data_IF_961708063636
#
_entry.id   IF_961708063636
#
_cell.length_a   1.000
_cell.length_b   1.000
_cell.length_c   1.000
_cell.angle_alpha   90.00
_cell.angle_beta   90.00
_cell.angle_gamma   90.00
#
_symmetry.space_group_name_H-M   'P 1'
#
loop_
_entity.id
_entity.type
_entity.pdbx_description
1 polymer ?
#
# COMPACT_ATOMS: atom_id res chain seq x y z
N UNK A 1 -11.72 -0.06 16.88
CA UNK A 1 -12.29 0.31 15.52
C UNK A 1 -11.10 0.35 14.84
N UNK A 2 -10.05 -0.01 13.95
CA UNK A 2 -9.27 -0.12 13.55
C UNK A 2 -9.53 0.69 12.02
N UNK A 3 -9.48 2.02 11.54
CA UNK A 3 -9.35 2.16 9.78
C UNK A 3 -8.24 2.27 9.25
N UNK A 4 -7.82 1.84 8.03
CA UNK A 4 -7.03 1.69 7.29
C UNK A 4 -7.35 2.76 6.06
N UNK A 5 -6.16 3.80 6.11
CA UNK A 5 -6.35 4.83 4.85
C UNK A 5 -5.01 4.43 3.77
N UNK A 6 -5.82 3.99 2.37
CA UNK A 6 -4.19 4.67 1.60
C UNK A 6 -4.90 6.06 1.53
N UNK A 7 -3.46 6.40 1.24
CA UNK A 7 -3.09 7.81 0.67
C UNK A 7 -2.47 8.26 -0.81
N UNK A 8 -3.28 7.97 -1.72
CA UNK A 8 -3.14 7.80 -2.77
C UNK A 8 -2.04 9.13 -3.35
N UNK A 9 -0.66 8.67 -3.25
CA UNK A 9 -0.01 9.65 -4.12
C UNK A 9 1.32 9.29 -5.01
N UNK A 10 0.74 8.73 -6.20
CA UNK A 10 0.72 8.49 -7.51
C UNK A 10 0.02 9.31 -8.56
N UNK A 11 0.68 9.84 -9.70
CA UNK A 11 -0.26 10.57 -10.50
C UNK A 11 -1.28 9.74 -11.12
N UNK A 12 -1.34 8.24 -11.15
CA UNK A 12 -2.48 7.17 -10.96
C UNK A 12 -2.43 6.29 -10.44
N UNK A 13 -3.81 5.37 -10.50
CA UNK A 13 -3.79 4.10 -9.88
C UNK A 13 -3.11 2.79 -11.07
N UNK A 14 -1.73 2.64 -10.80
CA UNK A 14 -1.64 1.55 -11.83
C UNK A 14 -2.41 -0.11 -11.50
N UNK A 15 -1.88 -0.48 -12.78
CA UNK A 15 -2.45 -1.61 -12.58
C UNK A 15 -1.75 -2.67 -11.41
N UNK A 16 -0.63 -2.42 -11.03
CA UNK A 16 0.23 -2.63 -10.03
C UNK A 16 -0.54 -2.52 -8.86
N UNK A 17 -0.76 -1.06 -8.43
CA UNK A 17 -1.25 -0.56 -7.26
C UNK A 17 -2.11 -0.82 -7.34
N UNK A 18 -3.89 -0.81 -7.92
CA UNK A 18 -4.92 -1.35 -8.22
C UNK A 18 -4.88 -2.84 -7.29
N UNK A 19 -3.60 -4.13 -7.81
CA UNK A 19 -3.94 -5.31 -7.30
C UNK A 19 -3.49 -5.02 -5.86
N UNK A 20 -2.20 -4.16 -5.39
CA UNK A 20 -2.16 -4.25 -4.17
C UNK A 20 -2.92 -3.61 -3.54
N UNK A 21 -4.21 -2.92 -3.88
CA UNK A 21 -5.18 -1.82 -2.95
C UNK A 21 -6.39 -3.01 -2.76
N UNK A 22 -6.52 -3.48 -3.94
CA UNK A 22 -7.35 -5.02 -3.76
C UNK A 22 -7.49 -5.91 -2.92
N UNK A 23 -5.78 -6.18 -2.72
CA UNK A 23 -5.65 -7.12 -1.61
C UNK A 23 -5.42 -6.39 -0.07
N UNK A 24 -5.36 -5.26 -0.47
CA UNK A 24 -5.67 -4.47 1.39
C UNK A 24 -6.73 -4.96 1.89
N UNK A 25 -7.68 -4.51 0.72
CA UNK A 25 -9.06 -4.71 0.60
C UNK A 25 -9.45 -5.99 1.62
N UNK A 26 -9.04 -7.23 0.54
CA UNK A 26 -8.95 -8.22 1.39
C UNK A 26 -8.27 -8.86 2.55
N UNK A 27 -7.43 -8.33 2.99
CA UNK A 27 -6.58 -8.20 4.45
C UNK A 27 -7.37 -7.58 5.50
N UNK A 28 -7.65 -6.40 5.44
CA UNK A 28 -8.39 -5.34 6.53
C UNK A 28 -9.70 -5.63 6.53
N UNK A 29 -10.72 -6.32 5.14
CA UNK A 29 -11.85 -5.75 4.66
C UNK A 29 -12.21 -4.83 4.03
N UNK A 30 -13.07 -4.88 3.29
CA UNK A 30 -13.75 -3.43 2.31
C UNK A 30 -14.33 -2.40 3.39
N UNK A 31 -15.12 -2.53 4.42
CA UNK A 31 -15.62 -1.85 5.03
C UNK A 31 -14.54 -1.15 6.38
N UNK A 32 -13.34 -1.65 6.45
CA UNK A 32 -12.18 -1.17 7.09
C UNK A 32 -11.07 -0.19 6.53
N UNK A 33 -11.40 -0.29 4.99
CA UNK A 33 -10.13 0.32 4.08
C UNK A 33 -11.29 1.65 3.62
N UNK A 34 -10.43 2.87 3.49
CA UNK A 34 -10.64 3.86 3.06
C UNK A 34 -9.78 4.31 2.10
N UNK A 35 -9.89 5.45 0.72
CA UNK A 35 -8.72 5.47 -0.10
C UNK A 35 -8.79 7.26 -0.43
N UNK A 36 -8.09 7.93 -0.01
CA UNK A 36 -7.88 8.86 -0.21
C UNK A 36 -6.93 9.91 -1.01
N UNK A 37 -7.05 10.84 -1.66
CA UNK A 37 -6.27 11.80 -2.86
C UNK A 37 -6.49 11.41 -4.03
N UNK A 38 -7.52 10.82 -4.72
CA UNK A 38 -7.82 10.08 -6.00
C UNK A 38 -8.64 11.32 -6.54
N UNK A 39 -7.90 11.75 -7.40
CA UNK A 39 -8.24 12.94 -8.04
C UNK A 39 -9.41 12.70 -9.58
N UNK A 40 -9.05 11.60 -10.18
CA UNK A 40 -9.89 10.76 -11.24
C UNK A 40 -11.25 10.63 -10.99
N UNK A 41 -12.16 11.10 -11.60
CA UNK A 41 -13.70 10.22 -10.95
C UNK A 41 -13.83 9.11 -11.12
N UNK A 42 -13.33 8.48 -12.88
CA UNK A 42 -13.19 7.16 -13.13
C UNK A 42 -12.42 6.14 -11.77
N UNK A 43 -11.66 6.18 -11.70
CA UNK A 43 -10.03 5.44 -10.46
C UNK A 43 -11.35 5.73 -9.15
N UNK A 44 -11.77 6.74 -9.08
CA UNK A 44 -12.76 6.66 -7.74
C UNK A 44 -13.71 5.67 -8.04
N UNK A 45 -14.89 6.06 -8.95
CA UNK A 45 -15.82 4.70 -8.96
C UNK A 45 -15.11 3.43 -9.43
N UNK A 46 -13.70 3.12 -9.71
CA UNK A 46 -13.24 1.84 -9.95
C UNK A 46 -13.32 1.20 -8.46
N UNK A 47 -12.62 2.19 -7.32
CA UNK A 47 -11.83 1.83 -6.06
C UNK A 47 -13.04 2.09 -5.15
N UNK A 48 -13.96 2.27 -5.53
CA UNK A 48 -15.45 2.29 -4.42
C UNK A 48 -16.14 0.67 -4.40
N UNK A 49 -15.50 -0.02 -5.38
CA UNK A 49 -15.83 -1.43 -5.37
C UNK A 49 -14.83 -2.46 -4.53
N UNK A 50 -14.19 -1.85 -3.84
CA UNK A 50 -12.69 -2.36 -2.81
C UNK A 50 -12.40 -1.95 -1.56
N UNK A 51 -13.45 -0.36 -1.78
CA UNK A 51 -12.68 0.42 0.02
C UNK A 51 -14.52 0.98 0.55
N UNK A 52 -14.62 1.11 1.70
CA UNK A 52 -15.96 1.74 1.78
C UNK A 52 -16.42 3.33 1.36
N UNK A 53 -15.20 3.91 1.47
CA UNK A 53 -15.06 5.31 1.20
C UNK A 53 -13.83 5.53 -0.07
N UNK A 54 -13.95 6.12 -0.71
CA UNK A 54 -12.81 6.65 -1.55
C UNK A 54 -13.24 8.68 -1.76
N UNK A 55 -12.08 9.25 -1.74
CA UNK A 55 -11.89 10.98 -1.62
C UNK A 55 -11.14 11.34 -2.65
N UNK A 56 -11.54 12.68 -3.05
CA UNK A 56 -10.69 13.49 -4.07
C UNK A 56 -10.09 13.38 -3.64
N UNK A 57 -10.38 14.32 -1.83
CA UNK A 57 -9.47 15.57 -1.08
C UNK A 57 -8.02 14.46 -0.83
N UNK A 58 -7.60 14.95 0.03
CA UNK A 58 -6.43 14.40 0.81
C UNK A 58 -6.76 13.99 2.02
N UNK A 59 -5.95 12.88 2.66
CA UNK A 59 -6.42 12.84 3.97
C UNK A 59 -6.52 14.21 5.08
N UNK A 60 -4.94 14.77 4.94
CA UNK A 60 -5.27 16.02 5.62
C UNK A 60 -6.51 16.87 5.48
N UNK A 61 -7.01 17.06 4.16
CA UNK A 61 -8.28 17.73 4.19
C UNK A 61 -9.82 17.21 4.44
N UNK A 62 -9.80 16.02 5.56
CA UNK A 62 -10.85 14.91 5.59
C UNK A 62 -11.10 14.94 6.90
N UNK A 63 -12.49 14.90 7.59
CA UNK A 63 -12.90 14.00 8.81
C UNK A 63 -12.14 13.25 9.87
N UNK A 64 -11.67 13.01 9.04
CA UNK A 64 -10.70 11.37 9.78
C UNK A 64 -9.48 12.39 10.89
N UNK A 65 -9.00 13.40 10.26
CA UNK A 65 -7.69 13.97 10.97
C UNK A 65 -8.23 14.53 12.51
N UNK A 66 -9.63 14.84 12.47
CA UNK A 66 -10.43 15.41 13.69
C UNK A 66 -10.46 14.64 14.84
N UNK A 67 -10.92 13.90 14.36
CA UNK A 67 -11.80 12.46 15.42
C UNK A 67 -10.87 11.29 15.47
N UNK A 68 -9.72 11.42 15.44
CA UNK A 68 -9.35 9.64 15.23
C UNK A 68 -7.35 10.05 15.66
N UNK A 69 -7.40 9.26 15.92
CA UNK A 69 -5.88 9.14 16.71
C UNK A 69 -5.06 8.28 15.11
N UNK A 70 -4.29 9.27 14.35
CA UNK A 70 -3.56 8.91 13.46
C UNK A 70 -2.01 8.51 13.89
N UNK A 71 -1.91 7.03 12.74
CA UNK A 71 -1.06 6.33 13.01
C UNK A 71 -0.51 7.06 11.16
N UNK A 72 0.67 7.23 11.12
CA UNK A 72 1.48 6.76 9.74
C UNK A 72 2.62 5.68 9.65
N UNK A 73 2.15 4.95 8.82
CA UNK A 73 3.56 4.30 8.51
C UNK A 73 4.44 5.00 7.20
N UNK A 74 5.82 5.23 7.89
CA UNK A 74 6.92 5.88 7.41
C UNK A 74 8.04 4.85 7.74
N UNK A 75 8.87 4.21 6.77
CA UNK A 75 9.70 3.29 6.98
C UNK A 75 11.09 3.82 7.54
N UNK A 76 11.34 5.65 7.52
CA UNK A 76 12.09 6.23 8.28
C UNK A 76 11.58 6.90 9.83
N UNK A 77 10.86 6.38 10.60
CA UNK A 77 10.33 6.86 11.82
C UNK A 77 11.15 5.82 12.44
N UNK A 78 11.37 6.44 13.59
CA UNK A 78 12.65 6.35 14.63
C UNK A 78 11.85 5.05 15.74
N UNK A 79 10.39 4.76 15.53
CA UNK A 79 10.31 4.04 16.40
C UNK A 79 9.33 2.88 15.59
N UNK A 80 9.57 1.34 16.06
CA UNK A 80 8.58 0.68 15.47
C UNK A 80 7.24 0.82 16.01
N UNK A 81 6.15 0.51 14.75
CA UNK A 81 4.49 0.62 15.50
C UNK A 81 4.41 -0.73 16.51
N UNK A 82 4.07 -0.53 17.59
CA UNK A 82 3.28 -1.83 18.62
C UNK A 82 1.73 -1.46 18.73
N UNK A 83 1.92 -2.88 19.52
CA UNK A 83 0.02 -2.98 19.76
C UNK A 83 -0.57 -1.60 20.79
N UNK A 84 0.53 -1.25 21.75
CA UNK A 84 0.00 -0.35 22.39
C UNK A 84 -0.17 0.65 21.83
N UNK A 85 0.07 1.25 20.49
CA UNK A 85 -0.21 2.35 19.81
C UNK A 85 -1.81 2.37 19.09
N UNK A 86 -2.22 1.46 19.79
CA UNK A 86 -3.71 1.33 18.93
C UNK A 86 -4.63 1.55 19.85
N UNK A 87 -5.76 1.90 19.85
CA UNK A 87 -7.00 3.00 20.67
C UNK A 87 -8.01 2.65 19.65
N UNK A 88 -9.45 2.86 20.13
CA UNK A 88 -10.51 2.14 20.15
C UNK A 88 -10.83 3.39 18.75
N UNK A 89 -10.37 4.69 18.69
CA UNK A 89 -10.21 5.20 17.22
C UNK A 89 -9.18 5.48 16.24
N UNK A 90 -8.07 4.32 16.70
CA UNK A 90 -7.37 4.55 15.43
C UNK A 90 -7.26 4.25 13.98
N UNK A 91 -6.52 5.35 13.10
CA UNK A 91 -6.62 5.27 11.80
C UNK A 91 -4.83 5.13 11.38
N UNK A 92 -4.87 3.77 10.70
CA UNK A 92 -3.20 3.81 10.36
C UNK A 92 -3.40 4.44 8.54
N UNK A 93 -2.63 5.02 8.38
CA UNK A 93 -2.34 5.95 7.01
C UNK A 93 -1.21 5.01 6.35
N UNK A 94 -1.44 4.78 5.09
CA UNK A 94 -0.15 3.91 4.70
C UNK A 94 -0.02 5.09 2.72
N UNK A 95 0.90 5.20 2.57
CA UNK A 95 1.23 6.05 1.90
C UNK A 95 1.17 5.12 0.29
N UNK A 96 0.33 5.77 -0.05
CA UNK A 96 -0.03 5.04 -1.73
C UNK A 96 1.51 5.42 -2.74
N UNK A 97 2.39 4.49 -2.36
CA UNK A 97 3.44 5.15 -3.03
C UNK A 97 3.82 3.80 -4.02
N UNK A 98 4.49 4.09 -4.93
CA UNK A 98 5.32 3.07 -6.08
C UNK A 98 6.45 3.41 -5.09
N UNK A 99 7.52 1.45 -4.45
CA UNK A 99 8.37 1.14 -4.08
C UNK A 99 9.52 1.89 -5.14
N UNK A 100 10.67 2.27 -4.72
CA UNK A 100 12.27 2.72 -5.43
C UNK A 100 13.11 1.66 -4.91
N UNK A 101 13.96 1.15 -5.46
CA UNK A 101 15.14 0.20 -5.20
C UNK A 101 16.53 1.30 -5.56
N UNK A 102 17.05 1.66 -4.64
CA UNK A 102 16.97 1.95 -2.98
C UNK A 102 15.65 2.56 -3.00
N UNK A 103 15.50 3.20 -1.27
CA UNK A 103 14.27 3.71 -0.79
C UNK A 103 14.43 5.11 -1.10
N UNK A 104 14.06 6.19 -1.86
CA UNK A 104 13.80 7.39 -1.60
C UNK A 104 13.22 8.12 -0.57
N UNK A 105 12.54 7.90 0.02
CA UNK A 105 12.08 8.24 1.45
C UNK A 105 10.88 9.13 1.42
N UNK A 106 10.20 8.78 0.06
CA UNK A 106 8.96 9.59 -0.55
C UNK A 106 8.08 9.73 0.68
N UNK A 107 6.98 8.65 1.52
CA UNK A 107 6.68 8.79 2.39
C UNK A 107 6.83 10.12 3.60
N UNK A 108 8.13 10.08 3.71
CA UNK A 108 8.37 11.40 4.85
C UNK A 108 7.89 12.69 4.00
N UNK A 109 8.18 12.74 3.00
CA UNK A 109 8.42 14.30 1.94
C UNK A 109 6.63 14.61 2.05
N UNK A 110 5.98 13.72 1.28
CA UNK A 110 4.87 13.65 0.33
C UNK A 110 3.58 13.48 1.74
N UNK A 111 4.19 12.46 2.67
CA UNK A 111 2.99 12.36 3.96
C UNK A 111 3.22 13.37 5.01
N UNK A 112 4.35 12.75 6.24
CA UNK A 112 4.48 12.82 6.88
C UNK A 112 4.82 14.30 7.15
N UNK A 113 5.56 14.97 6.64
CA UNK A 113 5.81 16.49 6.73
C UNK A 113 4.22 17.49 6.90
N UNK A 114 2.98 16.65 5.79
CA UNK A 114 1.51 17.13 6.19
C UNK A 114 1.14 16.95 7.08
N UNK A 115 1.29 16.15 7.88
CA UNK A 115 0.62 15.33 9.14
C UNK A 115 1.47 15.50 10.60
N UNK A 116 1.98 16.59 10.83
CA UNK A 116 2.67 16.78 12.16
C UNK A 116 2.34 16.09 13.48
N UNK A 117 0.83 16.34 13.33
CA UNK A 117 -0.16 15.68 14.65
C UNK A 117 0.08 14.57 15.05
N UNK A 118 0.37 13.40 13.57
CA UNK A 118 0.18 12.32 13.52
C UNK A 118 1.40 11.59 14.31
N UNK A 119 1.31 10.28 15.07
CA UNK A 119 2.59 9.37 15.08
C UNK A 119 2.54 8.73 14.56
N UNK A 120 4.42 8.78 14.41
CA UNK A 120 5.39 7.57 12.94
C UNK A 120 5.32 6.51 13.07
N UNK A 121 5.47 6.09 12.66
CA UNK A 121 6.05 3.97 13.19
C UNK A 121 6.47 3.45 12.02
N UNK A 122 7.32 2.83 11.89
CA UNK A 122 8.10 2.26 10.93
C UNK A 122 7.70 0.68 11.39
N UNK A 123 7.85 -0.04 10.17
CA UNK A 123 7.09 -1.86 10.26
C UNK A 123 8.86 -2.99 10.41
N UNK A 124 10.06 -2.12 10.98
CA UNK A 124 10.96 -2.51 10.72
C UNK A 124 12.32 -1.76 9.94
N UNK A 125 13.61 -2.88 9.48
CA UNK A 125 14.29 -1.73 8.27
C UNK A 125 14.19 -2.21 6.96
N UNK A 126 13.25 -3.15 6.72
CA UNK A 126 12.80 -2.93 5.30
C UNK A 126 12.04 -2.41 4.67
N UNK A 127 11.67 -2.24 3.31
CA UNK A 127 11.06 -1.62 2.66
C UNK A 127 9.48 -3.00 2.75
N UNK A 128 8.68 -2.20 2.80
CA UNK A 128 7.37 -2.93 2.36
C UNK A 128 6.57 -2.68 1.18
N UNK A 129 5.72 -3.78 0.26
CA UNK A 129 4.63 -2.95 -0.54
C UNK A 129 3.10 -2.66 0.42
N UNK A 130 2.26 -1.96 -0.30
CA UNK A 130 1.24 -1.26 -0.03
C UNK A 130 0.57 -2.28 1.27
N UNK A 131 0.51 -3.46 0.37
CA UNK A 131 -0.18 -4.40 1.35
C UNK A 131 0.06 -5.44 2.10
N UNK A 132 1.72 -5.41 2.00
CA UNK A 132 2.53 -5.64 2.93
C UNK A 132 2.18 -5.02 4.07
N UNK A 133 2.57 -3.65 3.70
CA UNK A 133 2.67 -2.90 5.45
C UNK A 133 1.00 -2.71 5.83
N UNK A 134 -0.16 -2.77 4.91
CA UNK A 134 -1.35 -3.07 5.71
C UNK A 134 -1.51 -4.31 6.56
N UNK A 135 -1.02 -5.55 5.73
CA UNK A 135 -1.07 -6.76 6.70
C UNK A 135 -0.43 -6.92 8.00
N UNK A 136 0.92 -6.23 7.91
CA UNK A 136 1.59 -6.30 9.64
C UNK A 136 0.86 -5.09 10.61
N UNK A 137 -0.22 -4.31 9.75
CA UNK A 137 -0.05 -2.99 11.12
C UNK A 137 -1.57 -3.78 11.16
N UNK A 138 -2.22 -4.55 10.44
CA UNK A 138 -3.67 -5.36 11.07
C UNK A 138 -3.07 -6.40 12.00
N UNK A 139 -2.16 -7.06 11.81
CA UNK A 139 -1.99 -7.92 13.03
C UNK A 139 -1.64 -7.22 14.00
N UNK A 140 -0.59 -6.25 14.03
CA UNK A 140 -0.39 -5.44 15.41
C UNK A 140 -1.38 -5.19 15.87
N UNK A 141 -2.05 -4.03 15.18
CA UNK A 141 -3.47 -3.73 15.51
C UNK A 141 -4.33 -4.98 16.41
N UNK A 142 -4.06 -6.47 15.83
CA UNK A 142 -4.56 -7.09 16.52
C UNK A 142 -4.17 -8.06 18.01
N UNK A 143 -2.62 -7.32 18.21
CA UNK A 143 -2.27 -7.36 19.51
C UNK A 143 -1.01 -8.21 19.50
N UNK A 144 -0.73 -8.42 17.84
CA UNK A 144 1.00 -9.16 17.81
C UNK A 144 1.96 -8.32 18.09
N UNK A 145 3.07 -8.93 18.55
CA UNK A 145 4.30 -8.12 18.18
C UNK A 145 5.03 -7.87 16.40
N UNK A 146 5.44 -7.10 16.22
CA UNK A 146 6.22 -7.24 14.78
C UNK A 146 7.05 -8.16 14.96
N UNK A 147 8.08 -8.69 16.11
CA UNK A 147 8.84 -9.38 16.27
C UNK A 147 8.40 -10.98 15.78
N UNK A 148 6.42 -10.76 15.89
CA UNK A 148 6.09 -12.57 16.11
C UNK A 148 5.63 -12.68 14.12
N UNK A 149 5.35 -11.64 13.71
CA UNK A 149 5.17 -11.73 12.35
C UNK A 149 6.34 -12.48 11.36
N UNK A 150 6.29 -13.38 11.14
CA UNK A 150 7.64 -13.77 10.17
C UNK A 150 7.45 -13.05 8.41
N UNK A 151 9.04 -12.78 8.48
CA UNK A 151 9.25 -11.72 7.24
C UNK A 151 10.08 -12.03 6.45
N UNK A 152 10.14 -12.52 5.37
CA UNK A 152 11.69 -12.36 3.97
C UNK A 152 11.50 -11.11 3.05
N UNK A 153 13.14 -11.06 3.21
CA UNK A 153 13.66 -10.07 2.73
C UNK A 153 13.95 -10.69 1.09
N UNK A 154 13.21 -10.02 -0.09
CA UNK A 154 13.43 -10.39 -1.43
C UNK A 154 12.42 -11.54 -1.95
N UNK A 155 11.58 -11.29 -2.98
CA UNK A 155 10.86 -12.12 -3.80
C UNK A 155 11.55 -12.67 -5.14
N UNK A 156 11.72 -13.54 -5.18
CA UNK A 156 12.05 -14.56 -6.81
C UNK A 156 10.87 -14.69 -7.45
N UNK A 157 10.16 -14.49 -8.63
CA UNK A 157 9.20 -14.62 -9.22
C UNK A 157 9.69 -15.37 -10.72
N UNK A 158 10.06 -16.59 -10.70
CA UNK A 158 10.03 -17.36 -11.59
C UNK A 158 9.50 -17.15 -13.23
N UNK A 159 9.47 -16.62 -13.66
CA UNK A 159 8.70 -16.67 -15.39
C UNK A 159 8.86 -17.23 -16.51
N UNK A 160 9.88 -17.73 -16.33
CA UNK A 160 10.50 -18.87 -17.19
C UNK A 160 12.25 -19.46 -17.14
N UNK A 161 12.62 -20.77 -17.31
CA UNK A 161 13.86 -21.09 -17.50
C UNK A 161 14.96 -20.17 -17.65
N UNK A 162 15.25 -18.88 -18.50
CA UNK A 162 15.40 -17.68 -18.43
C UNK A 162 15.34 -16.49 -17.99
N UNK A 163 14.24 -16.15 -16.81
CA UNK A 163 13.80 -15.16 -16.89
C UNK A 163 13.13 -14.89 -15.39
N UNK A 164 13.56 -14.14 -14.59
CA UNK A 164 12.67 -14.26 -13.56
C UNK A 164 12.74 -12.72 -12.91
N UNK A 165 11.81 -12.21 -12.24
CA UNK A 165 11.59 -11.11 -11.79
C UNK A 165 12.00 -10.97 -10.10
N UNK A 166 12.66 -9.99 -9.90
CA UNK A 166 13.45 -9.89 -8.44
C UNK A 166 12.85 -8.19 -7.79
N UNK A 167 12.43 -9.05 -6.70
CA UNK A 167 10.86 -7.43 -5.84
C UNK A 167 11.89 -7.63 -4.82
N UNK A 168 12.70 -6.71 -4.26
CA UNK A 168 13.81 -6.17 -3.03
C UNK A 168 12.73 -5.85 -2.34
N UNK A 169 11.94 -6.16 -1.35
CA UNK A 169 10.89 -5.67 -0.62
C UNK A 169 11.08 -6.65 0.46
N UNK A 170 10.73 -6.42 1.86
CA UNK A 170 10.15 -7.46 2.86
C UNK A 170 8.35 -7.79 2.81
N UNK A 171 8.83 -9.13 3.10
CA UNK A 171 7.29 -9.89 2.56
C UNK A 171 6.53 -10.70 3.87
N UNK A 172 5.54 -10.47 4.16
CA UNK A 172 5.22 -11.09 5.60
C UNK A 172 4.76 -12.32 5.01
N UNK A 173 5.16 -13.48 6.04
CA UNK A 173 4.40 -15.03 5.49
C UNK A 173 3.31 -14.95 5.95
N UNK A 174 2.02 -15.35 5.26
CA UNK A 174 0.91 -16.15 5.19
C UNK A 174 1.13 -17.37 5.30
N UNK A 175 1.02 -18.10 5.90
CA UNK A 175 0.80 -19.77 6.05
C UNK A 175 2.25 -20.50 5.16
N UNK A 176 3.20 -20.12 5.49
CA UNK A 176 4.66 -19.85 4.97
C UNK A 176 4.83 -19.48 3.81
N UNK A 177 4.26 -18.50 3.20
CA UNK A 177 4.15 -18.52 2.18
C UNK A 177 4.14 -16.68 1.95
N UNK A 178 4.90 -15.52 0.92
CA UNK A 178 4.99 -14.31 1.30
C UNK A 178 3.90 -14.14 0.93
N UNK A 179 3.29 -13.06 1.51
CA UNK A 179 2.17 -12.20 1.20
C UNK A 179 2.20 -11.26 -0.57
N UNK A 180 2.11 -12.03 -1.30
CA UNK A 180 1.57 -11.16 -2.26
C UNK A 180 0.33 -11.17 -3.42
N UNK A 181 -0.72 -10.72 -3.47
CA UNK A 181 -1.47 -11.57 -4.47
C UNK A 181 -1.41 -11.92 -6.03
N UNK A 182 -2.30 -13.53 -5.90
CA UNK A 182 -2.14 -13.80 -7.55
C UNK A 182 -1.95 -13.38 -8.43
N UNK A 183 -3.32 -12.25 -8.27
CA UNK A 183 -3.21 -11.30 -9.25
C UNK A 183 -2.15 -10.53 -9.78
N UNK A 184 -1.20 -9.75 -8.59
CA UNK A 184 -0.07 -9.44 -9.17
C UNK A 184 0.94 -10.13 -9.93
N UNK A 185 0.68 -11.83 -9.18
CA UNK A 185 2.14 -12.63 -9.76
C UNK A 185 1.45 -12.62 -11.23
N UNK A 186 0.12 -13.06 -11.43
CA UNK A 186 0.16 -13.57 -12.55
C UNK A 186 0.20 -12.21 -13.56
N UNK A 187 0.06 -10.68 -13.12
CA UNK A 187 0.58 -9.72 -14.26
C UNK A 187 1.62 -9.66 -14.01
N UNK A 188 2.71 -9.81 -13.18
CA UNK A 188 4.04 -9.45 -13.56
C UNK A 188 4.96 -10.84 -14.53
N UNK A 189 3.85 -11.50 -14.33
CA UNK A 189 4.20 -12.95 -15.37
C UNK A 189 3.78 -12.83 -16.77
N UNK A 190 2.80 -12.05 -16.93
CA UNK A 190 2.42 -12.13 -18.54
C UNK A 190 2.00 -11.00 -18.85
N UNK A 191 2.47 -9.61 -18.26
CA UNK A 191 1.66 -8.39 -18.71
C UNK A 191 2.64 -7.28 -18.40
N UNK A 192 3.46 -7.53 -17.54
CA UNK A 192 4.29 -6.37 -17.06
C UNK A 192 4.97 -5.73 -17.88
N UNK A 193 5.85 -6.58 -19.27
CA UNK A 193 6.37 -6.10 -20.08
C UNK A 193 5.51 -5.43 -21.06
N UNK A 194 4.20 -5.70 -21.43
CA UNK A 194 3.73 -4.89 -22.64
C UNK A 194 3.59 -3.32 -21.39
N UNK A 195 2.98 -3.14 -20.28
CA UNK A 195 2.90 -2.19 -19.39
C UNK A 195 4.39 -1.39 -19.50
N UNK A 196 5.27 -1.76 -19.44
CA UNK A 196 6.68 -1.42 -19.48
C UNK A 196 6.67 -1.22 -21.08
N UNK A 197 7.05 -1.65 -21.65
CA UNK A 197 6.69 -1.11 -23.36
C UNK A 197 5.97 -0.09 -23.43
N UNK A 198 4.68 -0.02 -23.13
CA UNK A 198 3.89 1.23 -22.94
C UNK A 198 4.12 2.54 -22.93
N UNK A 199 4.82 2.44 -21.11
CA UNK A 199 5.61 3.07 -20.26
C UNK A 199 6.38 4.39 -21.13
N UNK A 200 7.01 3.29 -21.57
CA UNK A 200 7.96 3.99 -23.00
C UNK A 200 8.05 4.31 -23.94
N UNK A 201 6.58 4.13 -24.58
CA UNK A 201 6.46 4.73 -25.39
C UNK A 201 5.12 6.14 -25.26
N UNK A 202 4.51 5.86 -24.25
CA UNK A 202 3.83 7.19 -23.99
C UNK A 202 4.26 8.08 -23.30
N UNK A 203 5.55 7.88 -22.49
CA UNK A 203 6.10 8.96 -21.60
C UNK A 203 5.62 8.85 -20.27
N UNK A 204 4.32 7.78 -19.96
CA UNK A 204 3.80 8.17 -18.92
C UNK A 204 3.32 6.56 -17.96
N UNK A 205 2.49 6.30 -17.27
CA UNK A 205 2.00 5.16 -16.67
C UNK A 205 0.43 5.02 -17.19
N UNK A 206 0.01 4.04 -17.55
CA UNK A 206 -1.46 4.22 -18.00
C UNK A 206 -2.53 3.80 -16.28
N UNK A 207 -3.40 4.63 -16.12
CA UNK A 207 -4.16 3.89 -15.08
C UNK A 207 -5.35 2.91 -15.30
N UNK A 208 -5.61 1.92 -14.20
CA UNK A 208 -6.17 1.10 -14.63
C UNK A 208 -7.24 1.04 -15.29
N UNK A 209 -7.70 2.55 -15.48
CA UNK A 209 -9.39 2.61 -15.93
C UNK A 209 -9.11 2.54 -17.40
N UNK A 210 -7.58 3.01 -18.32
CA UNK A 210 -7.69 2.93 -19.18
C UNK A 210 -7.68 1.66 -19.93
N UNK A 211 -7.34 0.59 -19.25
CA UNK A 211 -7.74 -0.96 -18.99
C UNK A 211 -9.24 -1.23 -19.50
N UNK A 212 -10.26 -0.67 -19.06
CA UNK A 212 -11.33 -1.05 -19.22
C UNK A 212 -12.22 -0.55 -20.23
N UNK A 213 -11.36 0.50 -21.33
CA UNK A 213 -12.02 0.92 -22.32
C UNK A 213 -11.46 0.09 -23.69
N UNK A 214 -11.01 -1.12 -23.35
CA UNK A 214 -9.48 -1.66 -24.55
C UNK A 214 -10.79 -3.01 -24.62
#
# INVERSE_FOLDING_TARGET
MTYFVIEHLEPVVSKWMWFEYKNVSRIVGRENLVITNVKDDRERRKLSTIALLVFRESITETFLIENNDLIVLDPQALKELKPSDFSDKTVVVIGGIMGDFPPKGRTKALLCNRLPKAIKRNLGSLQFSIDGAAYIAKMISEGHELAEIPIVEGLEIEVSDKHSIILPYGYPLVNGKPLISEELLEYLKNDIDKDESEFIRLGRVKSIVEYDDE
#
